data_IF_989504922105
#
_entry.id   IF_989504922105
#
_cell.length_a   1.000
_cell.length_b   1.000
_cell.length_c   1.000
_cell.angle_alpha   90.00
_cell.angle_beta   90.00
_cell.angle_gamma   90.00
#
_symmetry.space_group_name_H-M   'P 1'
#
loop_
_entity.id
_entity.type
_entity.pdbx_description
1 polymer ?
#
# COMPACT_ATOMS: atom_id res chain seq x y z
N UNK A 1 -15.76 -56.13 10.91
CA UNK A 1 -16.22 -54.83 11.25
C UNK A 1 -14.86 -53.94 10.03
N UNK A 2 -15.73 -52.91 9.08
CA UNK A 2 -14.97 -52.07 8.61
C UNK A 2 -14.79 -50.58 9.22
N UNK A 3 -13.32 -50.27 8.96
CA UNK A 3 -13.14 -48.62 9.31
C UNK A 3 -12.67 -48.47 10.61
N UNK A 4 -11.90 -47.44 10.97
CA UNK A 4 -11.25 -46.35 10.11
C UNK A 4 -10.89 -46.05 11.61
N UNK A 5 -8.93 -45.46 11.68
CA UNK A 5 -8.20 -44.24 11.04
C UNK A 5 -8.60 -43.62 11.57
N UNK A 6 -8.06 -42.65 12.55
CA UNK A 6 -7.36 -41.07 12.56
C UNK A 6 -6.12 -40.53 13.66
N UNK A 7 -5.49 -40.42 12.92
CA UNK A 7 -3.95 -39.57 13.31
C UNK A 7 -4.70 -38.45 13.65
N UNK A 8 -3.83 -37.54 15.21
CA UNK A 8 -4.22 -36.35 15.23
C UNK A 8 -2.34 -35.90 16.10
N UNK A 9 -1.86 -35.44 15.15
CA UNK A 9 -0.75 -34.61 14.83
C UNK A 9 -1.48 -33.13 14.73
N UNK A 10 -1.06 -32.32 15.59
CA UNK A 10 -1.38 -30.56 14.79
C UNK A 10 -0.10 -29.64 15.56
N UNK A 11 0.74 -29.65 15.07
CA UNK A 11 2.24 -29.10 14.75
C UNK A 11 0.84 -27.94 13.60
N UNK A 12 1.00 -26.76 13.71
CA UNK A 12 0.53 -25.72 13.11
C UNK A 12 1.92 -25.27 12.32
N UNK A 13 2.08 -24.79 11.26
CA UNK A 13 3.46 -24.56 10.85
C UNK A 13 2.99 -22.90 10.18
N UNK A 14 4.45 -22.37 10.82
CA UNK A 14 4.17 -20.58 10.26
C UNK A 14 4.52 -20.62 8.66
N UNK A 15 3.16 -20.19 8.48
CA UNK A 15 2.90 -19.80 6.70
C UNK A 15 3.61 -18.67 6.45
N UNK A 16 4.72 -19.27 5.61
CA UNK A 16 5.82 -17.79 5.25
C UNK A 16 4.94 -17.16 4.11
N UNK A 17 4.96 -16.06 3.90
CA UNK A 17 4.50 -15.42 2.68
C UNK A 17 5.85 -14.49 2.41
N UNK A 18 6.61 -15.12 1.30
CA UNK A 18 8.18 -14.43 0.89
C UNK A 18 6.76 -13.19 -0.40
N UNK A 19 7.54 -11.81 0.05
CA UNK A 19 7.82 -10.81 -1.00
C UNK A 19 9.13 -11.27 -1.62
N UNK A 20 8.41 -11.62 -3.05
CA UNK A 20 10.16 -11.57 -3.76
C UNK A 20 11.09 -10.05 -4.11
N UNK A 21 12.09 -10.62 -4.29
CA UNK A 21 13.33 -9.38 -4.59
C UNK A 21 13.12 -9.36 -5.96
N UNK A 22 12.41 -7.80 -6.14
CA UNK A 22 12.32 -6.93 -7.61
C UNK A 22 13.36 -6.55 -7.91
N UNK A 23 14.69 -7.70 -8.08
CA UNK A 23 15.61 -6.62 -9.55
C UNK A 23 15.25 -5.68 -10.15
N UNK A 24 15.08 -4.14 -10.54
CA UNK A 24 14.97 -3.57 -11.28
C UNK A 24 16.04 -1.97 -10.89
N UNK A 25 17.27 -2.52 -11.21
CA UNK A 25 18.41 -1.41 -11.33
C UNK A 25 17.92 0.23 -11.39
N UNK A 26 18.77 0.91 -10.74
CA UNK A 26 18.55 2.40 -10.84
C UNK A 26 18.70 3.01 -12.20
N UNK A 27 17.75 3.54 -13.28
CA UNK A 27 17.86 4.72 -14.18
C UNK A 27 17.46 4.51 -15.18
N UNK A 28 16.54 3.67 -15.72
CA UNK A 28 15.21 3.42 -16.67
C UNK A 28 13.95 3.41 -15.88
N UNK A 29 13.41 4.73 -16.34
CA UNK A 29 12.05 5.18 -16.22
C UNK A 29 11.21 3.89 -15.29
N UNK A 30 11.05 4.14 -14.23
CA UNK A 30 10.27 3.38 -13.14
C UNK A 30 9.04 3.45 -13.68
N UNK A 31 8.43 2.49 -13.88
CA UNK A 31 7.46 2.88 -13.86
C UNK A 31 6.12 2.29 -12.81
N UNK A 32 6.54 3.89 -12.15
CA UNK A 32 5.95 3.83 -10.93
C UNK A 32 4.11 3.77 -11.44
N UNK A 33 4.23 2.87 -10.38
CA UNK A 33 2.77 2.68 -9.94
C UNK A 33 2.26 2.79 -9.11
N UNK A 34 1.27 2.48 -8.49
CA UNK A 34 0.42 2.60 -6.86
C UNK A 34 1.21 1.93 -5.53
N UNK A 35 1.80 0.33 -6.16
CA UNK A 35 1.84 -0.62 -5.56
C UNK A 35 3.78 -0.06 -4.87
N UNK A 36 4.21 -0.11 -6.28
CA UNK A 36 5.64 0.54 -6.30
C UNK A 36 6.05 2.02 -5.15
N UNK A 37 5.06 2.80 -5.36
CA UNK A 37 4.77 3.70 -4.59
C UNK A 37 5.03 3.43 -3.03
N UNK A 38 3.91 2.35 -2.76
CA UNK A 38 3.63 2.08 -1.45
C UNK A 38 4.75 1.38 -0.93
N UNK A 39 5.34 0.47 -1.77
CA UNK A 39 6.54 -0.56 -1.59
C UNK A 39 7.76 0.44 -1.19
N UNK A 40 7.98 1.89 -1.95
CA UNK A 40 9.16 2.59 -0.90
C UNK A 40 8.71 3.33 0.23
N UNK A 41 8.09 3.34 0.76
CA UNK A 41 7.47 3.48 2.29
C UNK A 41 7.60 4.53 2.17
N UNK A 42 7.41 5.82 1.32
CA UNK A 42 7.15 7.27 1.49
C UNK A 42 6.13 7.68 2.17
N UNK A 43 5.18 6.87 1.75
CA UNK A 43 3.80 7.09 2.46
C UNK A 43 3.00 6.31 3.78
N UNK A 44 4.25 5.53 4.14
CA UNK A 44 3.81 5.14 5.45
C UNK A 44 3.33 6.06 7.00
N UNK A 45 2.20 6.00 7.05
CA UNK A 45 1.58 6.35 8.01
C UNK A 45 0.83 7.77 7.46
N UNK A 46 0.72 7.85 6.34
CA UNK A 46 -0.27 8.66 6.38
C UNK A 46 -1.58 8.52 5.55
N UNK A 47 -2.73 9.23 5.98
CA UNK A 47 -4.01 9.46 6.36
C UNK A 47 -4.59 9.52 5.00
N UNK A 48 -5.29 8.18 4.36
CA UNK A 48 -6.44 8.21 3.54
C UNK A 48 -7.51 8.07 3.69
N UNK A 49 -8.59 8.26 2.59
CA UNK A 49 -9.76 7.93 3.00
C UNK A 49 -10.36 7.58 1.42
N UNK A 50 -11.07 6.37 1.48
CA UNK A 50 -11.99 6.23 0.35
C UNK A 50 -12.74 6.77 -0.02
N UNK A 51 -13.21 6.88 -1.01
CA UNK A 51 -14.37 8.44 -1.21
C UNK A 51 -15.67 7.45 -3.22
N UNK A 52 -16.56 7.24 -2.61
CA UNK A 52 -17.57 6.83 -3.67
C UNK A 52 -18.33 7.76 -4.08
N UNK A 53 -18.22 8.37 -4.73
CA UNK A 53 -18.94 9.56 -5.52
C UNK A 53 -20.30 8.90 -5.58
N UNK A 54 -20.65 8.28 -6.13
CA UNK A 54 -21.82 7.58 -6.77
C UNK A 54 -22.85 7.30 -4.91
N UNK A 55 -22.41 6.53 -3.72
CA UNK A 55 -23.26 6.81 -2.63
C UNK A 55 -22.48 7.24 -1.80
N UNK A 56 -22.10 8.67 -1.71
CA UNK A 56 -21.69 9.42 -0.07
C UNK A 56 -21.15 7.82 1.00
N UNK A 57 -20.31 7.07 0.07
CA UNK A 57 -19.54 6.03 1.23
C UNK A 57 -17.77 6.84 1.14
N UNK A 58 -17.66 7.43 2.62
CA UNK A 58 -16.29 6.69 2.79
C UNK A 58 -16.02 6.15 4.36
N UNK A 59 -14.45 5.65 3.98
CA UNK A 59 -13.97 5.05 4.57
C UNK A 59 -12.47 5.58 4.98
N UNK A 60 -11.89 5.94 6.30
CA UNK A 60 -10.81 6.79 6.78
C UNK A 60 -9.78 5.09 6.13
N UNK A 61 -8.66 5.55 6.37
CA UNK A 61 -7.41 4.47 6.59
C UNK A 61 -6.33 4.81 6.46
N UNK A 62 -5.22 4.05 7.08
CA UNK A 62 -3.79 5.17 6.99
C UNK A 62 -3.07 3.87 6.19
N UNK A 63 -2.15 3.93 5.42
CA UNK A 63 -1.05 3.54 4.62
C UNK A 63 -0.22 2.93 5.57
N UNK A 64 -0.27 1.76 5.21
CA UNK A 64 0.87 0.29 6.11
C UNK A 64 1.62 -0.48 5.14
N UNK A 65 2.31 -0.29 4.92
CA UNK A 65 3.51 -0.44 4.08
C UNK A 65 2.68 -1.14 2.29
N UNK A 66 2.16 -1.70 2.17
CA UNK A 66 1.63 -1.94 0.71
C UNK A 66 0.03 -1.79 0.82
N UNK A 67 -0.44 -2.18 1.65
CA UNK A 67 -1.43 -1.90 2.51
C UNK A 67 -2.19 -0.92 3.07
N UNK A 68 -3.31 -1.01 3.32
CA UNK A 68 -4.35 0.27 4.22
C UNK A 68 -4.79 -0.70 5.55
N UNK A 69 -4.64 0.46 6.60
CA UNK A 69 -5.31 -0.06 7.87
C UNK A 69 -6.72 1.06 7.79
N UNK A 70 -7.75 0.09 8.50
CA UNK A 70 -8.46 0.65 7.89
C UNK A 70 -9.28 1.33 9.40
N UNK A 71 -10.04 2.64 9.40
CA UNK A 71 -10.62 3.19 10.29
C UNK A 71 -11.74 3.40 10.54
N UNK A 72 -12.25 2.14 9.99
CA UNK A 72 -14.13 2.66 10.21
C UNK A 72 -14.38 2.22 11.92
N UNK A 73 -15.65 2.45 12.23
CA UNK A 73 -15.84 1.91 13.43
C UNK A 73 -15.60 0.14 14.40
N UNK A 74 -15.98 -0.58 13.28
CA UNK A 74 -15.84 -1.78 13.30
C UNK A 74 -14.18 -1.65 13.61
N UNK A 75 -12.99 -1.55 12.89
CA UNK A 75 -12.03 -1.95 12.49
C UNK A 75 -11.18 -1.09 13.89
N UNK A 76 -11.59 0.06 13.79
CA UNK A 76 -10.93 0.65 14.30
C UNK A 76 -8.79 0.54 14.62
N UNK A 77 -8.60 1.14 13.09
CA UNK A 77 -7.21 1.05 12.93
C UNK A 77 -6.87 -0.20 13.57
N UNK A 78 -7.59 -1.54 13.81
CA UNK A 78 -6.51 -2.76 13.50
C UNK A 78 -6.87 -3.66 12.87
N UNK A 79 -7.45 -3.67 11.73
CA UNK A 79 -7.68 -4.46 10.61
C UNK A 79 -6.49 -3.90 9.39
N UNK A 80 -5.77 -4.40 8.97
CA UNK A 80 -4.72 -4.16 7.70
C UNK A 80 -5.39 -4.72 6.52
N UNK A 81 -5.76 -4.14 5.63
CA UNK A 81 -6.46 -4.58 3.98
C UNK A 81 -5.55 -4.49 3.25
N UNK A 82 -5.63 -5.05 1.97
CA UNK A 82 -5.41 -4.94 0.69
C UNK A 82 -5.95 -3.74 -0.27
N UNK A 83 -5.62 -2.74 -1.12
CA UNK A 83 -6.69 -2.25 -1.79
C UNK A 83 -7.98 -2.86 -2.32
N UNK A 84 -7.84 -4.08 -2.81
CA UNK A 84 -9.11 -4.55 -3.12
C UNK A 84 -9.98 -4.96 -2.07
N UNK A 85 -9.33 -5.08 -0.81
CA UNK A 85 -10.33 -5.44 0.69
C UNK A 85 -10.35 -4.97 0.90
N UNK A 86 -9.75 -3.29 1.34
CA UNK A 86 -10.19 -2.17 1.41
C UNK A 86 -11.42 -1.28 0.81
N UNK A 87 -11.89 -1.62 -0.43
CA UNK A 87 -12.59 -1.08 -1.56
C UNK A 87 -14.19 -1.66 -1.13
N UNK A 88 -13.99 -3.06 -1.04
CA UNK A 88 -14.70 -4.33 -0.87
C UNK A 88 -15.57 -3.80 0.83
N UNK A 89 -14.83 -3.66 2.04
CA UNK A 89 -15.05 -3.22 3.06
C UNK A 89 -15.20 -2.31 3.36
N UNK A 90 -15.02 -0.99 2.32
CA UNK A 90 -16.33 0.27 2.08
C UNK A 90 -17.34 0.18 1.75
N UNK A 91 -17.61 -1.32 1.52
CA UNK A 91 -19.10 -1.80 0.50
C UNK A 91 -18.97 -1.08 -0.79
N UNK A 92 -17.76 -1.33 -1.33
CA UNK A 92 -17.40 -1.15 -2.78
C UNK A 92 -17.69 -2.81 -3.55
N UNK A 93 -17.85 -2.36 -4.67
CA UNK A 93 -17.89 -3.86 -5.67
C UNK A 93 -17.27 -3.14 -7.13
N UNK A 94 -16.17 -2.18 -6.87
CA UNK A 94 -15.46 -1.91 -7.93
C UNK A 94 -14.73 -2.76 -8.73
N UNK A 95 -14.11 -3.46 -9.87
CA UNK A 95 -13.19 -3.86 -10.23
C UNK A 95 -11.77 -3.30 -10.53
N UNK A 96 -11.95 -2.05 -10.08
CA UNK A 96 -10.47 -1.03 -10.39
C UNK A 96 -10.03 -0.98 -8.68
N UNK A 97 -8.96 -1.46 -8.34
CA UNK A 97 -8.54 -1.28 -6.71
C UNK A 97 -7.64 0.28 -7.28
N UNK A 98 -7.91 0.78 -6.59
CA UNK A 98 -6.80 2.13 -5.72
C UNK A 98 -7.21 3.13 -6.79
N UNK A 99 -8.01 3.15 -7.59
CA UNK A 99 -8.59 4.76 -8.16
C UNK A 99 -9.49 5.86 -7.45
N UNK A 100 -9.85 4.70 -6.29
CA UNK A 100 -10.98 5.84 -4.79
C UNK A 100 -10.46 5.96 -4.08
N UNK A 101 -8.76 6.06 -3.67
CA UNK A 101 -7.84 5.95 -2.58
C UNK A 101 -7.48 7.24 -2.56
N UNK A 102 -8.13 8.67 -1.76
CA UNK A 102 -7.62 10.06 -1.52
C UNK A 102 -6.78 9.86 -0.77
N UNK A 103 -5.92 11.16 -1.16
CA UNK A 103 -4.77 12.05 0.55
C UNK A 103 -5.75 12.91 0.92
N UNK A 104 -5.70 13.28 2.18
CA UNK A 104 -6.07 14.41 2.99
C UNK A 104 -6.25 15.68 2.07
N UNK A 105 -5.44 15.89 1.34
CA UNK A 105 -5.33 16.87 0.43
C UNK A 105 -6.19 16.71 -0.92
N UNK A 106 -7.03 15.74 -1.41
CA UNK A 106 -7.76 15.73 -2.27
C UNK A 106 -7.36 15.10 -3.53
N UNK A 107 -5.75 14.68 -3.79
CA UNK A 107 -5.22 13.96 -4.78
C UNK A 107 -5.63 12.32 -4.75
N UNK A 108 -5.54 11.70 -5.47
CA UNK A 108 -5.27 10.22 -5.45
C UNK A 108 -4.34 9.42 -5.74
N UNK A 109 -3.74 8.26 -5.06
CA UNK A 109 -2.76 7.83 -5.18
C UNK A 109 -2.33 7.16 -6.73
N UNK A 110 -3.11 7.43 -7.63
CA UNK A 110 -2.92 7.69 -9.38
C UNK A 110 -2.03 8.69 -9.56
N UNK A 111 -3.08 10.14 -9.06
CA UNK A 111 -2.12 11.67 -9.26
C UNK A 111 -0.88 11.41 -8.90
N UNK A 112 -0.43 10.91 -7.67
CA UNK A 112 0.80 11.42 -6.51
C UNK A 112 1.70 10.33 -7.68
N UNK A 113 1.70 9.38 -7.97
CA UNK A 113 2.36 8.37 -8.64
C UNK A 113 2.20 8.89 -10.28
N UNK A 114 0.99 9.56 -10.51
CA UNK A 114 2.03 10.03 -12.12
C UNK A 114 2.80 11.35 -11.67
N UNK A 115 2.62 12.13 -11.03
CA UNK A 115 3.73 13.27 -10.26
C UNK A 115 4.72 12.57 -10.14
N UNK A 116 5.46 11.58 -9.40
CA UNK A 116 6.48 11.09 -9.20
C UNK A 116 6.95 10.32 -10.56
N UNK A 117 6.44 9.74 -11.22
CA UNK A 117 6.48 8.72 -12.46
C UNK A 117 7.52 9.66 -13.33
N UNK A 118 7.46 11.01 -13.56
CA UNK A 118 8.27 11.66 -14.43
C UNK A 118 9.22 12.48 -13.74
N UNK A 119 9.85 12.38 -12.56
CA UNK A 119 11.10 12.34 -11.46
C UNK A 119 12.11 11.33 -11.38
N UNK A 120 13.31 12.10 -11.09
CA UNK A 120 14.33 10.90 -10.94
C UNK A 120 14.13 10.42 -9.47
N UNK A 121 14.86 9.59 -9.04
CA UNK A 121 14.35 8.90 -7.73
C UNK A 121 14.63 9.99 -6.88
N UNK A 122 15.69 10.83 -7.07
CA UNK A 122 16.66 11.26 -5.69
C UNK A 122 16.13 12.64 -5.84
N UNK A 123 14.77 13.28 -6.68
CA UNK A 123 14.03 14.62 -6.49
C UNK A 123 12.61 14.07 -5.95
N UNK A 124 12.48 12.82 -6.12
CA UNK A 124 11.23 12.40 -5.11
C UNK A 124 10.81 12.90 -3.78
N UNK A 125 12.22 12.61 -3.41
CA UNK A 125 11.83 13.33 -1.81
C UNK A 125 11.59 14.96 -1.45
N UNK A 126 12.12 15.27 -2.58
CA UNK A 126 11.89 16.77 -2.48
C UNK A 126 10.69 17.04 -2.97
N UNK A 127 10.29 16.73 -3.84
CA UNK A 127 8.74 17.22 -3.88
C UNK A 127 7.56 16.25 -3.45
N UNK A 128 7.62 15.36 -2.72
CA UNK A 128 6.71 14.02 -2.56
C UNK A 128 6.23 15.20 -1.44
N UNK A 129 6.88 15.95 -0.75
CA UNK A 129 6.27 16.59 0.44
C UNK A 129 4.45 17.31 0.24
N UNK A 130 5.25 18.09 -0.83
CA UNK A 130 4.26 18.83 -1.74
C UNK A 130 3.10 18.70 -2.56
N UNK A 131 3.57 17.03 -2.92
CA UNK A 131 2.26 16.56 -3.67
C UNK A 131 1.54 15.63 -2.70
N UNK A 132 2.00 15.25 -1.39
CA UNK A 132 0.93 14.66 -0.56
C UNK A 132 0.52 15.50 0.42
N UNK A 133 1.09 16.85 0.54
CA UNK A 133 0.30 18.03 1.59
C UNK A 133 1.00 17.52 2.93
N UNK A 134 1.54 16.36 3.68
CA UNK A 134 1.63 15.87 5.00
C UNK A 134 3.38 15.60 4.77
N UNK A 135 3.95 15.29 5.85
CA UNK A 135 5.05 14.68 5.94
C UNK A 135 5.32 13.47 5.62
N UNK A 136 6.00 13.04 4.52
CA UNK A 136 6.70 11.69 4.18
C UNK A 136 7.70 11.20 4.95
N UNK A 137 8.02 9.55 5.00
CA UNK A 137 8.16 9.08 5.56
C UNK A 137 9.65 8.89 5.29
N UNK A 138 10.56 9.52 5.17
CA UNK A 138 12.08 9.56 4.68
C UNK A 138 12.70 8.29 5.66
N UNK A 139 12.62 7.83 6.52
CA UNK A 139 13.50 7.23 6.94
C UNK A 139 12.93 5.50 6.19
N UNK A 140 11.61 5.86 5.74
CA UNK A 140 11.37 4.08 5.27
C UNK A 140 12.16 4.58 3.99
N UNK A 141 11.78 5.17 3.57
CA UNK A 141 12.60 5.88 1.87
C UNK A 141 13.73 5.73 1.54
N UNK A 142 15.01 6.19 2.56
CA UNK A 142 16.27 6.27 2.61
C UNK A 142 16.79 4.97 2.88
N UNK A 143 15.55 3.76 3.70
CA UNK A 143 16.01 2.28 3.72
C UNK A 143 15.70 1.72 2.33
N UNK A 144 14.51 1.97 1.86
CA UNK A 144 14.29 1.46 0.63
C UNK A 144 14.95 1.72 -0.51
N UNK A 145 15.67 3.24 -0.67
CA UNK A 145 16.83 3.27 -1.57
C UNK A 145 18.23 2.62 -1.26
N UNK A 146 18.52 2.30 0.20
CA UNK A 146 19.70 1.69 0.32
C UNK A 146 19.79 0.32 -0.04
N UNK A 147 18.49 -0.53 0.03
CA UNK A 147 18.38 -2.11 -0.22
C UNK A 147 18.27 -1.71 -1.91
N UNK A 148 17.74 -1.13 -2.80
CA UNK A 148 17.78 -0.82 -4.07
C UNK A 148 19.05 -0.60 -4.37
N UNK A 149 19.95 -0.19 -3.85
CA UNK A 149 21.40 0.39 -3.98
C UNK A 149 22.38 -0.98 -3.85
N UNK A 150 21.91 -1.80 -2.45
CA UNK A 150 23.12 -2.42 -2.14
C UNK A 150 23.15 -4.53 -3.03
N UNK A 151 21.98 -4.41 -4.02
CA UNK A 151 21.94 -5.73 -4.93
C UNK A 151 22.63 -5.30 -5.82
N UNK A 152 23.78 -4.74 -5.95
CA UNK A 152 25.36 -4.37 -6.87
C UNK A 152 26.21 -5.22 -6.85
#
# INVERSE_FOLDING_TARGET
MRQTGSNSGLRFEREKMGSEPSEKTASDGLNLNVKTLLSTGLLEGISVRYIHHGRNKELPGIIKGVDYCCGCTECNFNQVFSARKFEAHAGSKSSHSNNHIFLKNGKSLHNVVKKLGDLSLESIGEVIEGVIGERPNFECYEAWKDEALESV
#
